data_IF_385817213978
#
_entry.id   IF_385817213978
#
_cell.length_a   1.000
_cell.length_b   1.000
_cell.length_c   1.000
_cell.angle_alpha   90.00
_cell.angle_beta   90.00
_cell.angle_gamma   90.00
#
_symmetry.space_group_name_H-M   'P 1'
#
loop_
_entity.id
_entity.type
_entity.pdbx_description
1 polymer ?
#
# COMPACT_ATOMS: atom_id res chain seq x y z
N UNK A 1 -29.57 -10.68 -4.32
CA UNK A 1 -30.18 -10.48 -3.65
C UNK A 1 -29.61 -9.68 -2.61
N UNK A 2 -30.70 -8.44 -1.81
CA UNK A 2 -30.64 -7.37 -1.53
C UNK A 2 -29.92 -7.31 -0.06
N UNK A 3 -30.34 -8.28 0.90
CA UNK A 3 -29.58 -9.31 1.80
C UNK A 3 -27.98 -9.13 1.65
N UNK A 4 -27.10 -9.56 0.61
CA UNK A 4 -25.90 -9.93 0.64
C UNK A 4 -25.22 -8.05 0.77
N UNK A 5 -25.98 -7.33 -0.34
CA UNK A 5 -25.35 -5.86 -0.26
C UNK A 5 -25.25 -5.06 0.94
N UNK A 6 -26.28 -5.42 1.96
CA UNK A 6 -26.33 -4.93 2.94
C UNK A 6 -25.28 -5.28 4.37
N UNK A 7 -24.96 -6.49 3.92
CA UNK A 7 -23.79 -7.22 4.99
C UNK A 7 -22.31 -6.42 4.86
N UNK A 8 -22.24 -6.17 3.55
CA UNK A 8 -21.14 -5.72 3.16
C UNK A 8 -20.71 -4.49 3.56
N UNK A 9 -21.67 -2.96 3.80
CA UNK A 9 -21.96 -2.32 3.92
C UNK A 9 -21.79 -1.99 5.45
N UNK A 10 -22.22 -3.13 6.29
CA UNK A 10 -22.19 -3.28 7.56
C UNK A 10 -20.79 -3.55 8.05
N UNK A 11 -20.37 -4.27 7.50
CA UNK A 11 -18.82 -4.70 8.03
C UNK A 11 -17.52 -3.51 7.58
N UNK A 12 -18.23 -2.84 6.01
CA UNK A 12 -17.14 -1.46 6.36
C UNK A 12 -17.05 -0.78 7.45
N UNK A 13 -18.30 -0.33 7.84
CA UNK A 13 -18.81 0.75 9.13
C UNK A 13 -18.51 -0.10 10.33
N UNK A 14 -18.60 -1.27 10.63
CA UNK A 14 -17.80 -2.01 11.70
C UNK A 14 -16.22 -1.71 11.54
N UNK A 15 -15.77 -1.66 10.81
CA UNK A 15 -14.46 -1.45 10.21
C UNK A 15 -13.63 -0.02 10.77
N UNK A 16 -14.45 0.40 10.24
CA UNK A 16 -14.30 2.21 10.24
C UNK A 16 -14.39 2.22 11.93
N UNK A 17 -15.28 1.91 12.66
CA UNK A 17 -15.29 2.11 14.26
C UNK A 17 -14.50 1.25 14.95
N UNK A 18 -13.89 0.28 14.61
CA UNK A 18 -12.92 -0.35 15.17
C UNK A 18 -14.03 -1.76 16.27
N UNK A 19 -15.24 -1.80 15.51
CA UNK A 19 -16.01 -2.82 16.40
C UNK A 19 -15.48 -4.60 16.23
N UNK A 20 -15.80 -5.26 17.47
CA UNK A 20 -15.28 -6.34 17.82
C UNK A 20 -16.37 -7.56 17.10
N UNK A 21 -16.18 -8.62 16.21
CA UNK A 21 -16.66 -9.39 15.75
C UNK A 21 -18.00 -9.68 16.01
N UNK A 22 -18.14 -10.09 17.52
CA UNK A 22 -19.13 -10.65 18.56
C UNK A 22 -20.20 -9.55 18.33
N UNK A 23 -20.05 -8.29 18.99
CA UNK A 23 -20.85 -7.16 19.13
C UNK A 23 -20.88 -6.70 17.49
N UNK A 24 -20.53 -6.94 16.25
CA UNK A 24 -20.96 -6.41 15.18
C UNK A 24 -22.08 -7.11 14.78
N UNK A 25 -21.65 -8.85 14.79
CA UNK A 25 -22.90 -9.46 15.11
C UNK A 25 -24.39 -9.43 15.80
N UNK A 26 -24.01 -8.94 17.06
CA UNK A 26 -25.26 -8.41 17.70
C UNK A 26 -26.05 -7.75 16.75
N UNK A 27 -25.25 -6.53 16.32
CA UNK A 27 -25.91 -5.59 15.79
C UNK A 27 -26.83 -5.27 14.60
N UNK A 28 -25.67 -6.23 13.95
CA UNK A 28 -26.37 -6.42 12.70
C UNK A 28 -27.47 -7.72 12.64
N UNK A 29 -27.96 -8.33 13.57
CA UNK A 29 -28.66 -9.40 13.75
C UNK A 29 -30.24 -8.82 14.58
N UNK A 30 -29.71 -7.86 15.13
CA UNK A 30 -30.74 -7.07 15.89
C UNK A 30 -31.25 -5.85 14.83
N UNK A 31 -31.16 -5.36 14.03
CA UNK A 31 -30.87 -4.45 12.42
C UNK A 31 -31.94 -5.58 11.68
N UNK A 32 -31.32 -6.68 11.34
CA UNK A 32 -31.89 -7.81 10.47
C UNK A 32 -33.43 -7.87 11.15
N UNK A 33 -33.82 -8.16 12.37
CA UNK A 33 -34.91 -8.75 13.24
C UNK A 33 -35.73 -7.66 13.39
N UNK A 34 -35.38 -6.18 13.35
CA UNK A 34 -36.27 -5.18 13.56
C UNK A 34 -36.77 -4.85 11.97
N UNK A 35 -35.90 -5.17 11.07
CA UNK A 35 -36.08 -5.30 9.66
C UNK A 35 -37.35 -6.26 8.89
N UNK A 36 -37.76 -7.14 10.13
CA UNK A 36 -37.97 -8.24 9.35
C UNK A 36 -37.42 -9.60 8.45
N UNK A 37 -36.23 -9.32 8.45
CA UNK A 37 -35.64 -10.56 7.41
C UNK A 37 -35.41 -11.67 8.41
N UNK A 38 -35.04 -11.65 9.57
CA UNK A 38 -34.88 -12.44 10.54
C UNK A 38 -36.28 -12.65 11.35
N UNK A 39 -36.26 -13.46 11.93
CA UNK A 39 -37.34 -14.16 12.86
C UNK A 39 -37.48 -15.22 13.27
N UNK A 40 -37.92 -15.49 14.75
CA UNK A 40 -37.83 -16.34 15.55
C UNK A 40 -37.94 -18.26 14.72
N UNK A 41 -39.35 -18.22 14.07
CA UNK A 41 -39.11 -18.90 13.12
C UNK A 41 -38.34 -19.17 11.94
N UNK A 42 -37.53 -18.26 11.61
CA UNK A 42 -36.62 -17.89 10.50
C UNK A 42 -35.37 -17.90 10.88
N UNK A 43 -34.48 -18.52 11.02
CA UNK A 43 -33.01 -18.16 11.49
C UNK A 43 -31.66 -18.25 10.12
N UNK A 44 -32.31 -18.58 8.79
CA UNK A 44 -31.25 -18.40 8.30
C UNK A 44 -30.55 -17.49 7.64
N UNK A 45 -30.94 -16.69 7.97
CA UNK A 45 -30.28 -15.09 7.86
C UNK A 45 -29.62 -14.49 9.06
N UNK A 46 -29.29 -15.26 10.14
CA UNK A 46 -29.01 -14.88 11.65
C UNK A 46 -27.28 -14.42 10.78
N UNK A 47 -26.79 -13.36 11.38
CA UNK A 47 -25.26 -12.87 11.06
C UNK A 47 -24.65 -13.29 12.76
N UNK A 48 -24.30 -14.42 12.43
CA UNK A 48 -23.34 -14.41 13.32
C UNK A 48 -21.38 -13.93 13.34
N UNK A 49 -20.93 -14.26 14.36
CA UNK A 49 -19.02 -13.52 14.34
C UNK A 49 -18.50 -13.92 12.91
N UNK A 50 -18.65 -15.55 12.80
CA UNK A 50 -17.79 -16.07 11.27
C UNK A 50 -18.62 -15.30 9.92
N UNK A 51 -19.94 -14.87 9.67
CA UNK A 51 -19.97 -14.49 8.98
C UNK A 51 -19.76 -12.92 8.84
N UNK A 52 -19.44 -12.09 10.05
CA UNK A 52 -18.92 -11.01 10.02
C UNK A 52 -17.21 -11.19 9.34
N UNK A 53 -16.54 -11.66 10.65
CA UNK A 53 -15.23 -12.02 9.94
C UNK A 53 -14.80 -12.75 8.41
N UNK A 54 -15.74 -13.34 7.71
CA UNK A 54 -15.85 -13.56 6.34
C UNK A 54 -15.90 -12.69 5.41
N UNK A 55 -17.15 -11.72 5.81
CA UNK A 55 -17.42 -10.32 5.26
C UNK A 55 -16.65 -9.50 5.26
N UNK A 56 -15.38 -9.67 6.46
CA UNK A 56 -14.55 -8.71 6.98
C UNK A 56 -12.96 -9.27 5.78
N UNK A 57 -13.09 -10.33 5.78
CA UNK A 57 -12.16 -10.73 4.76
C UNK A 57 -12.03 -10.59 3.58
N UNK A 58 -13.38 -11.09 3.12
CA UNK A 58 -13.42 -11.23 1.79
C UNK A 58 -13.76 -9.50 1.37
N UNK A 59 -14.06 -8.55 1.78
CA UNK A 59 -13.83 -7.30 1.92
C UNK A 59 -12.32 -6.50 1.60
N UNK A 60 -11.46 -6.97 2.43
CA UNK A 60 -10.10 -6.31 2.65
C UNK A 60 -9.52 -7.09 1.67
N UNK A 61 -9.78 -8.15 1.26
CA UNK A 61 -8.72 -8.87 -0.40
C UNK A 61 -8.95 -8.45 -1.52
N UNK A 62 -10.68 -7.66 -1.82
CA UNK A 62 -11.20 -6.96 -2.60
C UNK A 62 -10.15 -5.68 -2.63
N UNK A 63 -10.25 -5.31 -1.84
CA UNK A 63 -9.48 -3.49 -1.74
C UNK A 63 -8.21 -4.02 -1.94
N UNK A 64 -7.53 -5.04 -1.56
CA UNK A 64 -5.96 -5.14 -1.78
C UNK A 64 -5.79 -5.34 -3.01
N UNK A 65 -6.53 -6.20 -3.52
CA UNK A 65 -6.70 -6.55 -5.23
C UNK A 65 -7.09 -5.42 -6.23
N UNK A 66 -7.88 -4.70 -5.89
CA UNK A 66 -7.90 -3.43 -6.39
C UNK A 66 -6.90 -2.04 -6.17
N UNK A 67 -6.11 -2.12 -4.70
CA UNK A 67 -5.04 -1.55 -4.70
C UNK A 67 -3.85 -1.92 -5.90
N UNK A 68 -3.93 -3.41 -5.82
CA UNK A 68 -2.87 -3.82 -6.55
C UNK A 68 -2.90 -3.69 -8.14
N UNK A 69 -4.34 -3.63 -8.59
CA UNK A 69 -4.04 -3.27 -10.15
C UNK A 69 -4.13 -1.74 -10.32
N UNK A 70 -4.47 -1.13 -9.35
CA UNK A 70 -4.04 0.47 -9.56
C UNK A 70 -2.69 0.48 -9.38
N UNK A 71 -1.88 -0.21 -8.67
CA UNK A 71 -0.48 -0.24 -8.71
C UNK A 71 -0.02 -1.32 -9.81
N UNK A 72 -0.95 -2.15 -10.88
CA UNK A 72 -0.01 -2.59 -11.91
C UNK A 72 0.55 -1.70 -13.08
N UNK A 73 0.73 -0.61 -12.70
CA UNK A 73 1.89 0.29 -13.59
C UNK A 73 3.29 0.09 -13.17
N UNK A 74 4.48 0.43 -13.99
CA UNK A 74 5.84 0.20 -13.64
C UNK A 74 5.80 1.10 -12.31
N UNK A 75 6.29 0.28 -11.01
CA UNK A 75 6.57 0.95 -10.10
C UNK A 75 8.06 0.40 -9.56
N UNK A 76 8.29 1.51 -8.97
CA UNK A 76 10.18 2.05 -9.08
C UNK A 76 10.42 2.12 -7.56
N UNK A 77 10.96 0.93 -7.33
CA UNK A 77 11.47 1.03 -5.64
C UNK A 77 12.85 1.86 -5.38
N UNK A 78 12.99 2.67 -4.44
CA UNK A 78 14.15 3.87 -4.46
C UNK A 78 15.01 2.48 -3.57
N UNK A 79 15.88 2.15 -4.04
CA UNK A 79 16.52 1.55 -2.69
C UNK A 79 18.74 2.05 -2.79
N UNK A 80 18.52 2.30 -1.16
CA UNK A 80 19.57 2.87 -0.48
C UNK A 80 20.34 1.70 -0.41
N UNK A 81 21.40 1.23 -1.07
CA UNK A 81 22.59 0.34 -0.56
C UNK A 81 23.71 0.70 0.38
N UNK A 82 23.19 2.32 0.75
CA UNK A 82 24.68 2.88 1.43
C UNK A 82 26.16 3.14 1.11
N UNK A 83 25.68 2.44 -0.38
CA UNK A 83 27.49 2.62 -0.66
C UNK A 83 28.51 3.99 -1.15
N UNK A 84 29.51 4.14 -0.36
CA UNK A 84 29.73 5.19 -0.41
C UNK A 84 31.39 4.93 -1.07
N UNK A 85 31.35 5.63 -2.04
CA UNK A 85 32.77 5.18 -3.30
C UNK A 85 33.82 6.50 -2.80
N UNK A 86 34.84 6.25 -2.91
CA UNK A 86 35.89 7.39 -3.32
C UNK A 86 36.47 7.80 -4.26
N UNK A 87 36.02 8.56 -4.91
CA UNK A 87 36.01 9.14 -6.09
C UNK A 87 37.36 10.17 -5.87
N UNK A 88 38.11 10.11 -7.08
CA UNK A 88 39.66 11.37 -7.58
C UNK A 88 38.95 11.98 -7.98
N UNK A 89 38.56 13.79 -7.76
CA UNK A 89 38.35 14.37 -8.90
C UNK A 89 39.55 15.50 -9.14
N UNK A 90 39.81 15.98 -9.84
CA UNK A 90 40.87 17.44 -10.07
C UNK A 90 40.53 18.61 -9.92
N UNK A 91 40.82 19.39 -9.21
CA UNK A 91 40.09 20.69 -8.99
C UNK A 91 41.67 21.57 -9.03
N UNK A 92 42.06 22.57 -9.76
CA UNK A 92 42.92 23.60 -9.60
C UNK A 92 44.03 22.83 -9.75
N UNK A 93 44.35 21.41 -10.32
CA UNK A 93 45.12 20.77 -10.73
C UNK A 93 46.06 19.78 -9.81
N UNK A 94 45.37 19.98 -8.28
CA UNK A 94 45.36 18.78 -7.02
C UNK A 94 44.43 18.20 -6.77
N UNK A 95 44.97 17.09 -6.90
CA UNK A 95 44.25 15.43 -6.79
C UNK A 95 43.33 15.33 -5.36
N UNK A 96 41.89 15.53 -5.35
CA UNK A 96 41.25 15.62 -4.59
C UNK A 96 40.21 13.96 -4.40
N UNK A 97 40.18 13.28 -3.11
CA UNK A 97 39.27 12.40 -2.73
C UNK A 97 38.13 13.07 -2.62
N UNK A 98 36.92 12.88 -3.06
CA UNK A 98 35.43 12.66 -2.29
C UNK A 98 35.21 11.35 -2.10
N UNK A 99 33.95 11.16 -1.28
CA UNK A 99 32.91 10.48 -0.92
C UNK A 99 31.72 10.85 -1.79
N UNK A 100 31.48 9.74 -2.99
CA UNK A 100 29.81 9.87 -3.79
C UNK A 100 29.53 8.54 -3.41
N UNK A 101 27.82 9.35 -3.31
CA UNK A 101 26.81 8.04 -2.86
C UNK A 101 26.20 7.97 -3.59
N UNK A 102 25.88 6.51 -3.74
CA UNK A 102 24.83 5.83 -5.31
C UNK A 102 23.47 5.34 -4.29
N UNK A 103 22.57 5.76 -5.52
CA UNK A 103 21.11 5.43 -5.21
C UNK A 103 20.79 4.47 -6.57
N UNK A 104 20.54 3.54 -6.13
CA UNK A 104 19.74 2.63 -7.35
C UNK A 104 18.35 2.44 -7.32
N UNK A 105 17.91 2.61 -8.71
CA UNK A 105 16.48 2.76 -9.36
C UNK A 105 15.91 1.22 -9.34
N UNK A 106 14.93 0.49 -8.78
CA UNK A 106 15.10 -0.56 -8.84
C UNK A 106 13.29 -0.81 -9.53
N UNK A 107 12.67 -1.66 -10.37
CA UNK A 107 11.37 -1.66 -10.64
C UNK A 107 11.45 -3.39 -9.51
N UNK A 108 9.63 -2.89 -8.87
CA UNK A 108 9.25 -4.07 -8.78
C UNK A 108 8.13 -4.31 -9.01
N UNK A 109 7.15 -5.66 -9.27
CA UNK A 109 8.14 -6.77 -8.28
C UNK A 109 9.36 -7.21 -9.42
N UNK A 110 10.26 -7.76 -8.24
CA UNK A 110 11.36 -8.81 -9.07
C UNK A 110 12.69 -7.80 -8.98
N UNK A 111 12.82 -6.69 -8.47
CA UNK A 111 13.81 -5.72 -7.87
C UNK A 111 14.83 -5.94 -9.52
N UNK A 112 14.78 -5.59 -10.45
CA UNK A 112 15.08 -5.43 -11.78
C UNK A 112 15.80 -4.00 -11.82
N UNK A 113 17.24 -4.23 -11.93
CA UNK A 113 17.75 -2.77 -12.01
C UNK A 113 17.40 -2.06 -13.21
N UNK A 114 17.16 -0.69 -12.70
CA UNK A 114 16.72 0.30 -13.84
C UNK A 114 17.61 1.59 -14.25
N UNK A 115 18.19 1.75 -13.26
CA UNK A 115 19.27 3.06 -13.00
C UNK A 115 19.91 3.05 -11.78
N UNK A 116 21.14 4.37 -11.74
CA UNK A 116 21.38 4.48 -10.49
C UNK A 116 21.46 6.59 -10.68
N UNK A 117 21.66 6.62 -9.66
CA UNK A 117 21.76 8.17 -9.24
C UNK A 117 23.33 8.69 -8.68
N UNK A 118 24.40 9.39 -9.07
CA UNK A 118 24.99 9.76 -7.93
C UNK A 118 25.14 10.58 -7.29
N UNK A 119 25.01 10.81 -6.30
CA UNK A 119 25.06 12.30 -5.71
C UNK A 119 26.63 12.86 -4.61
N UNK A 120 26.95 13.74 -5.04
CA UNK A 120 28.20 14.62 -4.37
C UNK A 120 27.95 14.67 -2.82
N UNK A 121 26.54 14.97 -2.48
CA UNK A 121 26.10 14.73 -1.14
C UNK A 121 25.13 14.30 -0.40
N UNK A 122 24.95 13.40 0.63
CA UNK A 122 23.60 13.27 1.20
C UNK A 122 22.66 13.71 1.33
N UNK A 123 22.51 15.15 1.11
CA UNK A 123 21.55 16.12 1.45
C UNK A 123 20.28 15.89 0.77
N UNK A 124 18.81 15.62 1.19
CA UNK A 124 17.64 15.19 0.86
C UNK A 124 17.29 15.93 -0.07
N UNK A 125 17.49 17.53 -0.21
CA UNK A 125 16.76 18.34 -1.27
C UNK A 125 18.13 17.97 -2.79
N UNK A 126 19.09 17.90 -2.50
CA UNK A 126 20.30 17.03 -3.78
C UNK A 126 19.72 15.89 -4.35
N UNK A 127 19.27 14.78 -3.48
CA UNK A 127 18.58 13.43 -3.46
C UNK A 127 17.62 13.99 -4.61
N UNK A 128 16.22 14.76 -3.65
CA UNK A 128 15.29 14.71 -4.82
C UNK A 128 15.08 15.07 -5.26
N UNK A 129 16.29 16.24 -5.95
CA UNK A 129 16.52 17.13 -7.44
C UNK A 129 16.93 16.02 -8.25
N UNK A 130 18.17 15.01 -7.85
CA UNK A 130 18.77 14.51 -8.64
C UNK A 130 17.50 13.23 -9.42
N UNK A 131 16.64 12.88 -8.34
CA UNK A 131 15.83 11.92 -8.32
C UNK A 131 14.92 12.39 -9.50
N UNK A 132 14.70 13.64 -9.68
CA UNK A 132 13.34 14.15 -10.40
C UNK A 132 14.03 14.01 -11.73
N UNK A 133 15.29 14.72 -11.62
CA UNK A 133 15.99 14.62 -13.11
C UNK A 133 16.02 13.92 -13.74
N UNK A 134 16.14 12.59 -13.06
CA UNK A 134 16.47 10.88 -13.77
C UNK A 134 15.10 10.39 -14.50
N UNK A 135 14.13 10.83 -13.73
CA UNK A 135 12.39 10.73 -14.13
C UNK A 135 12.50 11.56 -14.99
N UNK A 136 12.59 13.27 -15.34
CA UNK A 136 12.17 14.13 -16.06
C UNK A 136 12.77 13.87 -17.48
N UNK A 137 14.49 13.48 -17.45
CA UNK A 137 14.91 12.74 -18.90
C UNK A 137 14.32 11.58 -19.34
N UNK A 138 13.87 10.69 -18.57
CA UNK A 138 13.39 9.21 -19.16
C UNK A 138 12.07 9.82 -20.21
N UNK A 139 11.74 10.45 -20.19
CA UNK A 139 10.11 10.99 -20.15
C UNK A 139 10.08 11.90 -21.59
N UNK A 140 11.03 12.18 -22.35
CA UNK A 140 11.13 13.19 -23.66
C UNK A 140 11.75 11.76 -24.19
#
# INVERSE_FOLDING_TARGET
TPVVTNVLTAVRTLDRFGISDRAGASIVSAALQDGGIISESNVLNVVDRNKIRRGRTKTRTTLLCQVIKDYDHDQFGLYFDGRKDKTISKEDNRRKVMIDEHISLVKEPGSEYIGHVSVNFGRAQIIGNNIYSSFALTMT
#
